data_IF_956371215168
#
_entry.id   IF_956371215168
#
_cell.length_a   1.000
_cell.length_b   1.000
_cell.length_c   1.000
_cell.angle_alpha   90.00
_cell.angle_beta   90.00
_cell.angle_gamma   90.00
#
_symmetry.space_group_name_H-M   'P 1'
#
loop_
_entity.id
_entity.type
_entity.pdbx_description
1 polymer ?
#
# COMPACT_ATOMS: atom_id res chain seq x y z
N UNK A 1 20.79 7.85 3.55
CA UNK A 1 19.83 8.18 3.26
C UNK A 1 19.10 9.70 2.68
N UNK A 2 17.77 9.67 2.19
CA UNK A 2 17.12 11.21 2.28
C UNK A 2 15.56 11.17 2.23
N UNK A 3 14.84 11.84 2.73
CA UNK A 3 13.27 11.68 2.62
C UNK A 3 12.86 12.95 2.53
N UNK A 4 12.23 12.86 1.02
CA UNK A 4 11.18 13.76 0.64
C UNK A 4 10.25 14.22 0.68
N UNK A 5 9.02 15.14 1.91
CA UNK A 5 7.80 15.28 2.18
C UNK A 5 7.94 14.94 3.52
N UNK A 6 7.74 15.59 4.73
CA UNK A 6 8.03 15.34 6.27
C UNK A 6 6.43 15.36 6.74
N UNK A 7 4.90 15.43 5.83
CA UNK A 7 3.82 15.00 6.38
C UNK A 7 3.57 13.72 7.51
N UNK A 8 2.16 13.15 7.50
CA UNK A 8 2.28 11.96 8.24
C UNK A 8 3.30 10.51 8.10
N UNK A 9 3.35 10.38 6.51
CA UNK A 9 4.02 9.10 6.61
C UNK A 9 5.90 9.45 6.45
N UNK A 10 5.85 11.00 5.82
CA UNK A 10 7.64 11.49 6.51
C UNK A 10 7.95 11.13 7.87
N UNK A 11 7.05 11.86 8.50
CA UNK A 11 7.11 11.67 9.93
C UNK A 11 7.37 10.46 10.30
N UNK A 12 6.44 9.64 10.33
CA UNK A 12 6.66 7.88 10.41
C UNK A 12 8.08 7.57 10.41
N UNK A 13 8.44 7.72 8.93
CA UNK A 13 9.44 7.43 8.51
C UNK A 13 11.17 7.58 9.15
N UNK A 14 10.93 9.00 9.82
CA UNK A 14 11.59 9.83 10.47
C UNK A 14 12.29 9.15 12.02
N UNK A 15 10.58 8.74 12.47
CA UNK A 15 10.73 7.95 13.76
C UNK A 15 10.98 7.00 13.48
N UNK A 16 11.12 5.79 12.72
CA UNK A 16 11.70 4.90 12.27
C UNK A 16 12.85 4.57 11.98
N UNK A 17 13.38 5.52 11.69
CA UNK A 17 15.21 6.02 11.26
C UNK A 17 15.96 6.37 12.57
N UNK A 18 15.12 6.99 13.03
CA UNK A 18 15.74 7.64 14.78
C UNK A 18 15.84 6.39 15.95
N UNK A 19 14.43 5.45 15.73
CA UNK A 19 14.40 3.94 16.88
C UNK A 19 15.71 3.47 16.41
N UNK A 20 16.04 3.67 15.18
CA UNK A 20 17.17 2.21 14.55
C UNK A 20 18.86 3.11 14.77
N UNK A 21 18.57 4.56 15.12
CA UNK A 21 19.84 5.35 15.00
C UNK A 21 20.67 5.52 13.30
N UNK A 22 19.20 5.07 12.71
CA UNK A 22 20.09 5.90 11.10
C UNK A 22 20.25 6.99 10.96
N UNK A 23 21.24 7.52 9.97
CA UNK A 23 21.28 9.16 9.44
C UNK A 23 20.62 9.02 8.36
N UNK A 24 19.84 10.15 8.40
CA UNK A 24 19.47 10.57 7.18
C UNK A 24 19.41 12.44 6.83
N UNK A 25 19.39 12.90 5.93
CA UNK A 25 18.72 14.36 5.21
C UNK A 25 17.03 13.64 5.12
N UNK A 26 16.31 15.41 5.41
CA UNK A 26 14.96 15.34 4.86
C UNK A 26 14.81 16.71 4.62
N UNK A 27 13.83 16.53 3.91
CA UNK A 27 13.42 18.31 3.30
C UNK A 27 11.30 18.37 2.81
N UNK A 28 10.95 19.02 3.40
CA UNK A 28 9.94 19.39 2.81
C UNK A 28 9.89 21.02 2.37
N UNK A 29 8.94 21.13 1.23
CA UNK A 29 9.05 22.53 0.90
C UNK A 29 7.72 23.14 1.70
N UNK A 30 7.12 22.96 2.50
CA UNK A 30 5.98 23.27 3.29
C UNK A 30 6.98 24.03 4.70
N UNK A 31 7.08 25.38 4.86
CA UNK A 31 7.90 25.84 5.80
C UNK A 31 7.19 25.45 7.63
N UNK A 32 6.23 25.49 7.05
CA UNK A 32 5.35 24.90 8.59
C UNK A 32 5.47 23.65 9.54
N UNK A 33 5.63 22.39 8.38
CA UNK A 33 6.18 21.21 8.69
C UNK A 33 7.08 21.22 8.47
N UNK A 34 8.32 21.34 8.27
CA UNK A 34 9.64 21.22 8.26
C UNK A 34 9.67 21.94 10.43
N UNK A 35 8.93 23.17 10.75
CA UNK A 35 8.89 23.63 11.43
C UNK A 35 8.90 22.21 12.57
N UNK A 36 7.33 21.77 12.19
CA UNK A 36 7.18 20.98 13.16
C UNK A 36 7.96 20.01 13.78
N UNK A 37 8.29 19.38 12.09
CA UNK A 37 9.51 18.34 12.54
C UNK A 37 10.77 18.84 13.20
N UNK A 38 11.38 19.76 13.01
CA UNK A 38 12.07 19.93 14.04
C UNK A 38 12.36 20.20 15.37
N UNK A 39 10.74 20.84 15.84
CA UNK A 39 10.31 20.90 17.20
C UNK A 39 10.59 19.47 17.72
N UNK A 40 9.63 17.86 16.96
CA UNK A 40 9.83 16.95 17.50
C UNK A 40 11.02 16.09 17.49
N UNK A 41 12.02 16.55 16.62
CA UNK A 41 13.25 15.88 16.13
C UNK A 41 14.25 16.78 16.21
N UNK A 42 15.04 16.50 17.04
CA UNK A 42 16.50 17.23 17.11
C UNK A 42 17.47 17.01 16.43
N UNK A 43 17.85 15.74 15.92
CA UNK A 43 18.83 15.77 15.14
C UNK A 43 18.56 15.54 13.45
N UNK A 44 17.60 16.23 13.00
CA UNK A 44 17.01 16.27 11.81
C UNK A 44 18.26 17.69 10.96
N UNK A 45 19.04 16.98 9.96
CA UNK A 45 19.64 17.65 8.64
C UNK A 45 18.73 18.30 7.68
N UNK A 46 18.25 19.36 7.81
CA UNK A 46 17.14 19.74 6.70
C UNK A 46 17.86 20.27 5.69
N UNK A 47 18.40 19.80 5.01
CA UNK A 47 18.81 20.04 3.46
C UNK A 47 17.91 20.02 2.34
N UNK A 48 17.61 20.97 1.19
CA UNK A 48 17.04 21.20 0.10
C UNK A 48 17.82 20.12 -0.35
N UNK A 49 16.96 19.78 -1.69
CA UNK A 49 17.22 18.68 -2.66
C UNK A 49 18.41 19.25 -3.55
N UNK A 50 18.74 20.11 -3.71
CA UNK A 50 19.69 21.27 -4.53
C UNK A 50 21.02 21.54 -4.14
N UNK A 51 20.76 21.30 -3.09
CA UNK A 51 21.72 21.43 -1.65
C UNK A 51 22.51 20.38 -1.26
N UNK A 52 21.94 18.94 -1.55
CA UNK A 52 22.72 17.52 -1.16
C UNK A 52 24.15 17.67 -2.20
N UNK A 53 24.92 16.97 -1.48
CA UNK A 53 25.94 15.65 -0.97
C UNK A 53 25.24 14.67 -1.86
N UNK A 54 25.40 14.42 -2.86
CA UNK A 54 24.72 13.16 -3.27
C UNK A 54 25.82 11.82 -3.80
N UNK A 55 27.09 12.14 -3.03
CA UNK A 55 27.91 10.67 -2.78
C UNK A 55 27.29 10.10 -1.61
N UNK A 56 26.81 11.26 -0.25
CA UNK A 56 26.19 10.43 0.93
C UNK A 56 24.82 9.63 0.74
N UNK A 57 24.24 10.11 -0.87
CA UNK A 57 22.98 9.64 -0.53
C UNK A 57 22.42 8.14 -1.24
N UNK A 58 22.44 7.35 -1.16
CA UNK A 58 22.20 6.30 -1.90
C UNK A 58 20.25 5.98 -2.38
N UNK A 59 19.65 6.28 -1.20
CA UNK A 59 18.43 5.94 -1.54
C UNK A 59 17.53 7.22 -0.61
N UNK A 60 16.45 7.52 -1.62
CA UNK A 60 15.90 8.36 -0.78
C UNK A 60 14.42 8.14 -0.96
N UNK A 61 13.35 8.40 0.10
CA UNK A 61 12.47 8.09 0.59
C UNK A 61 11.37 9.22 0.24
N UNK A 62 10.29 9.13 -0.30
CA UNK A 62 9.92 10.29 -1.58
C UNK A 62 8.33 10.02 -0.86
N UNK A 63 7.42 10.41 0.08
CA UNK A 63 6.47 10.12 0.25
C UNK A 63 5.07 10.69 -0.50
N UNK A 64 4.13 9.78 -0.29
CA UNK A 64 3.26 9.22 -1.65
C UNK A 64 2.39 10.74 -2.11
N UNK A 65 2.40 12.22 -1.37
CA UNK A 65 1.57 13.08 -1.66
C UNK A 65 2.95 13.78 -2.63
N UNK A 66 4.09 13.35 -2.78
CA UNK A 66 5.14 14.17 -3.74
C UNK A 66 5.48 13.34 -4.73
N UNK A 67 5.17 13.97 -5.94
CA UNK A 67 5.14 13.61 -7.06
C UNK A 67 6.75 12.89 -7.66
N UNK A 68 7.07 11.66 -8.18
CA UNK A 68 7.95 10.98 -8.53
C UNK A 68 8.50 11.98 -9.69
N UNK A 69 7.58 12.76 -10.82
CA UNK A 69 8.29 13.48 -11.70
C UNK A 69 8.27 14.92 -11.49
N UNK A 70 8.06 15.56 -10.18
CA UNK A 70 8.48 17.18 -9.84
C UNK A 70 9.99 17.43 -10.30
N UNK A 71 10.51 18.98 -10.05
CA UNK A 71 11.82 19.34 -10.46
C UNK A 71 12.62 18.63 -9.34
N UNK A 72 12.47 18.79 -7.57
CA UNK A 72 13.12 18.21 -7.15
C UNK A 72 13.68 16.85 -6.97
N UNK A 73 12.67 15.98 -7.16
CA UNK A 73 13.24 14.57 -7.21
C UNK A 73 13.65 14.47 -8.57
N UNK A 74 13.32 15.16 -9.71
CA UNK A 74 14.56 14.94 -11.32
C UNK A 74 15.81 14.93 -11.10
N UNK A 75 16.12 16.00 -10.47
CA UNK A 75 17.63 15.92 -9.18
C UNK A 75 18.06 14.85 -9.00
N UNK A 76 16.97 14.54 -7.85
CA UNK A 76 17.65 13.27 -7.38
C UNK A 76 18.07 11.71 -8.36
N UNK A 77 17.15 12.09 -9.16
CA UNK A 77 16.97 10.75 -10.69
C UNK A 77 18.70 11.25 -11.51
N UNK A 78 18.64 12.74 -11.16
CA UNK A 78 19.96 12.77 -12.12
C UNK A 78 21.48 12.64 -11.57
N UNK A 79 21.36 12.34 -10.24
CA UNK A 79 22.70 12.22 -9.38
C UNK A 79 22.15 10.61 -9.18
N UNK A 80 21.47 9.71 -9.75
CA UNK A 80 21.22 8.15 -10.19
C UNK A 80 20.64 7.63 -8.48
N UNK A 81 20.00 8.07 -7.59
CA UNK A 81 19.80 8.31 -6.44
C UNK A 81 18.30 7.29 -6.93
N UNK A 82 18.46 6.44 -6.00
CA UNK A 82 17.24 5.38 -6.01
C UNK A 82 16.23 5.87 -5.24
N UNK A 83 14.87 6.02 -6.14
CA UNK A 83 13.62 6.91 -5.31
C UNK A 83 12.74 5.62 -4.76
N UNK A 84 12.00 5.68 -4.04
CA UNK A 84 11.35 4.72 -3.15
C UNK A 84 10.39 5.33 -2.68
N UNK A 85 8.95 4.84 -2.47
CA UNK A 85 7.92 5.03 -1.46
C UNK A 85 8.31 4.24 -0.09
N UNK A 86 6.83 4.60 0.95
CA UNK A 86 7.66 4.13 2.10
C UNK A 86 7.09 2.89 2.22
N UNK A 87 6.69 2.58 1.08
CA UNK A 87 6.49 1.22 0.74
C UNK A 87 7.53 0.17 0.89
N UNK A 88 8.69 0.54 0.36
CA UNK A 88 9.47 -0.37 -0.10
C UNK A 88 10.58 -0.70 1.50
N UNK A 89 10.25 0.64 2.41
CA UNK A 89 11.15 0.52 3.78
C UNK A 89 10.14 -0.59 4.58
N UNK A 90 8.59 -0.58 4.18
CA UNK A 90 7.94 -1.29 5.26
C UNK A 90 8.11 -2.68 4.88
N UNK A 91 8.28 -2.86 3.62
CA UNK A 91 8.88 -4.30 3.40
C UNK A 91 9.54 -4.66 3.09
N UNK A 92 11.11 -3.80 3.52
CA UNK A 92 12.49 -4.93 4.04
C UNK A 92 12.13 -4.67 5.75
N UNK A 93 11.64 -4.38 6.06
CA UNK A 93 11.17 -4.70 8.18
C UNK A 93 10.02 -5.42 8.05
N UNK A 94 8.88 -5.71 7.25
CA UNK A 94 7.64 -6.41 7.69
C UNK A 94 8.48 -7.68 6.65
N UNK A 95 8.68 -8.22 6.20
CA UNK A 95 9.16 -9.41 5.40
C UNK A 95 8.88 -10.91 6.19
N UNK A 96 8.73 -10.72 7.59
CA UNK A 96 8.02 -12.21 8.11
C UNK A 96 7.05 -12.09 8.45
N UNK A 97 6.02 -11.12 8.51
CA UNK A 97 4.47 -10.58 8.38
C UNK A 97 3.90 -11.21 7.69
N UNK A 98 2.45 -11.78 7.98
CA UNK A 98 1.13 -12.08 6.98
C UNK A 98 0.58 -11.02 6.62
N UNK A 99 0.97 -10.52 5.46
CA UNK A 99 0.61 -9.00 5.58
C UNK A 99 -0.22 -9.07 3.81
N UNK A 100 -2.18 -9.07 4.60
CA UNK A 100 -3.19 -8.66 3.82
C UNK A 100 -2.71 -7.07 2.96
N UNK A 101 -2.62 -6.95 1.86
CA UNK A 101 -2.69 -5.69 1.56
C UNK A 101 -4.04 -5.67 0.34
N UNK A 102 -4.16 -4.55 0.58
CA UNK A 102 -6.03 -3.82 -0.42
C UNK A 102 -5.36 -2.52 -1.20
N UNK A 103 -5.95 -3.20 -2.30
CA UNK A 103 -5.94 -1.82 -3.23
C UNK A 103 -7.05 -1.42 -4.23
N UNK A 104 -7.54 -0.44 -5.05
CA UNK A 104 -8.83 -0.19 -5.63
C UNK A 104 -8.92 1.33 -5.93
N UNK A 105 -9.92 1.63 -6.58
CA UNK A 105 -9.86 3.03 -6.98
C UNK A 105 -11.49 3.20 -5.42
N UNK A 106 -12.35 2.29 -5.35
CA UNK A 106 -13.27 2.47 -4.36
C UNK A 106 -12.85 1.51 -3.22
N UNK A 107 -13.64 1.66 -2.29
CA UNK A 107 -14.13 0.52 -1.06
C UNK A 107 -12.90 0.23 -0.56
N UNK A 108 -11.67 0.64 -0.64
CA UNK A 108 -10.39 0.04 -0.06
C UNK A 108 -10.33 0.12 1.42
N UNK A 109 -11.00 1.31 1.83
CA UNK A 109 -10.77 1.37 3.54
C UNK A 109 -11.74 0.69 4.23
N UNK A 110 -13.21 0.55 3.86
CA UNK A 110 -14.09 -0.19 4.13
C UNK A 110 -13.63 -1.82 3.69
N UNK A 111 -13.18 -2.34 2.81
CA UNK A 111 -12.77 -3.23 3.13
C UNK A 111 -11.34 -4.07 3.94
N UNK A 112 -10.50 -2.86 4.21
CA UNK A 112 -9.18 -3.19 4.71
C UNK A 112 -9.84 -3.53 6.43
N UNK A 113 -11.00 -2.64 6.92
CA UNK A 113 -11.44 -2.47 7.80
C UNK A 113 -12.39 -3.69 8.29
N UNK A 114 -13.30 -4.32 7.35
CA UNK A 114 -13.70 -5.54 7.43
C UNK A 114 -12.67 -6.38 7.86
N UNK A 115 -11.96 -6.30 6.97
CA UNK A 115 -10.93 -7.88 7.11
C UNK A 115 -10.09 -8.19 8.22
N UNK A 116 -9.23 -6.54 8.87
CA UNK A 116 -9.15 -6.53 10.34
C UNK A 116 -10.28 -6.46 11.68
N UNK A 117 -11.29 -6.46 11.29
CA UNK A 117 -12.38 -6.56 11.89
C UNK A 117 -12.74 -8.60 12.10
N UNK A 118 -13.00 -8.68 11.30
CA UNK A 118 -13.06 -10.66 10.58
C UNK A 118 -11.60 -11.22 11.76
N UNK A 119 -10.44 -10.46 11.33
CA UNK A 119 -9.46 -11.55 11.73
C UNK A 119 -9.33 -11.03 13.69
N UNK A 120 -9.83 -9.68 14.12
CA UNK A 120 -10.17 -9.81 15.51
C UNK A 120 -11.03 -10.46 16.04
N UNK A 121 -12.18 -10.50 15.37
CA UNK A 121 -13.68 -10.97 15.88
C UNK A 121 -13.21 -12.76 16.06
N UNK A 122 -12.11 -13.59 15.40
CA UNK A 122 -11.30 -14.81 15.65
C UNK A 122 -10.32 -15.06 15.95
N UNK A 123 -10.11 -13.77 17.39
CA UNK A 123 -8.72 -13.94 18.12
C UNK A 123 -7.38 -13.52 17.24
N UNK A 124 -7.18 -13.30 16.21
CA UNK A 124 -6.17 -12.79 15.18
C UNK A 124 -5.93 -11.44 15.79
N UNK A 125 -5.07 -11.11 16.41
CA UNK A 125 -4.36 -9.79 16.09
C UNK A 125 -4.13 -9.17 15.41
N UNK A 126 -4.20 -8.18 15.16
CA UNK A 126 -3.49 -7.52 13.50
C UNK A 126 -3.42 -5.91 13.65
N UNK A 127 -2.21 -5.72 12.92
CA UNK A 127 -2.03 -4.57 12.25
C UNK A 127 -2.43 -3.79 11.12
N UNK A 128 -3.63 -2.94 11.34
CA UNK A 128 -4.74 -1.83 10.01
C UNK A 128 -3.81 -0.45 10.00
N UNK A 129 -3.35 -0.64 8.76
CA UNK A 129 -2.85 0.52 8.48
C UNK A 129 -2.32 0.79 7.12
N UNK A 130 -1.41 1.75 6.47
CA UNK A 130 -1.23 2.39 5.26
C UNK A 130 -1.65 3.76 5.03
N UNK A 131 -2.90 3.91 3.52
CA UNK A 131 -3.26 4.88 3.23
C UNK A 131 -4.08 5.57 4.03
N UNK A 132 -4.30 4.79 4.77
CA UNK A 132 -5.53 4.84 6.13
C UNK A 132 -5.35 4.78 7.48
N UNK A 133 -6.03 5.44 8.55
CA UNK A 133 -5.35 5.20 9.93
C UNK A 133 -3.54 5.72 9.91
N UNK A 134 -3.30 4.44 10.27
CA UNK A 134 -1.75 4.29 11.05
C UNK A 134 -0.96 4.40 9.66
N UNK A 135 0.24 5.08 9.84
CA UNK A 135 1.56 4.83 9.01
C UNK A 135 1.79 3.85 8.57
N UNK A 136 3.14 3.12 7.26
CA UNK A 136 3.09 1.97 7.41
C UNK A 136 4.33 1.92 8.29
N UNK A 137 5.02 2.81 8.71
CA UNK A 137 6.11 3.03 9.49
C UNK A 137 6.15 2.88 10.88
N UNK A 138 5.01 2.76 11.37
CA UNK A 138 4.78 3.35 13.04
C UNK A 138 4.65 2.16 13.67
N UNK A 139 4.39 0.74 12.50
CA UNK A 139 4.35 -0.75 12.87
C UNK A 139 5.66 -1.14 14.04
N UNK A 140 6.64 -0.87 13.46
CA UNK A 140 7.88 -1.17 14.35
C UNK A 140 8.15 -0.86 15.40
N UNK A 141 7.71 -0.02 16.18
CA UNK A 141 7.82 0.84 17.34
C UNK A 141 6.77 0.50 18.17
N UNK A 142 5.37 0.51 17.46
CA UNK A 142 4.30 -0.06 18.32
C UNK A 142 3.43 -1.08 18.18
N UNK A 143 3.51 -1.91 17.08
CA UNK A 143 3.09 -2.99 16.84
C UNK A 143 3.46 -4.54 16.20
N UNK A 144 5.01 -4.35 16.68
CA UNK A 144 5.95 -5.43 16.21
C UNK A 144 5.81 -6.50 16.45
N UNK A 145 4.98 -7.03 17.64
CA UNK A 145 4.87 -8.34 18.07
C UNK A 145 3.68 -8.98 16.95
N UNK A 146 3.07 -8.05 16.61
CA UNK A 146 1.78 -8.34 15.67
C UNK A 146 2.61 -9.15 14.39
N UNK A 147 1.77 -10.44 14.19
CA UNK A 147 2.32 -11.13 12.94
C UNK A 147 1.03 -10.70 11.62
N UNK A 148 0.03 -10.88 11.66
CA UNK A 148 -1.09 -10.18 10.43
C UNK A 148 -1.20 -8.78 10.07
N UNK A 149 -0.46 -7.92 9.41
CA UNK A 149 -0.82 -6.70 8.89
C UNK A 149 -1.98 -6.21 7.90
N UNK A 150 -2.98 -5.82 7.70
CA UNK A 150 -4.23 -5.62 7.00
C UNK A 150 -3.93 -3.88 6.71
N UNK A 151 -3.46 -4.17 4.92
CA UNK A 151 -2.49 -2.75 4.75
C UNK A 151 -3.31 -2.37 3.78
N UNK A 152 -3.90 -0.82 3.76
CA UNK A 152 -4.63 0.08 2.59
C UNK A 152 -3.42 0.43 1.79
N UNK A 153 -3.16 -0.04 0.07
CA UNK A 153 -2.45 0.55 -0.50
C UNK A 153 -2.79 1.46 -1.73
N UNK A 154 -2.60 2.78 -1.76
CA UNK A 154 -2.81 4.11 -2.83
C UNK A 154 -2.36 3.66 -4.27
N UNK A 155 -2.89 3.94 -4.96
CA UNK A 155 -1.90 4.28 -6.32
C UNK A 155 -0.76 5.05 -6.24
N UNK A 156 -0.39 5.74 -5.32
CA UNK A 156 0.71 6.05 -5.35
C UNK A 156 1.81 5.74 -4.41
N UNK A 157 1.43 5.09 -3.58
CA UNK A 157 2.45 4.36 -2.83
C UNK A 157 3.03 2.87 -3.73
N UNK A 158 1.99 2.38 -4.69
CA UNK A 158 2.63 1.65 -5.25
C UNK A 158 3.48 2.20 -6.69
N UNK A 159 4.31 3.49 -6.67
CA UNK A 159 4.50 3.79 -7.93
C UNK A 159 6.18 3.40 -8.08
N UNK A 160 6.75 3.14 -6.42
CA UNK A 160 8.12 2.61 -6.47
C UNK A 160 8.05 1.71 -5.09
N UNK A 161 9.05 0.76 -5.21
CA UNK A 161 8.75 -0.67 -4.37
C UNK A 161 9.58 -2.15 -5.41
N UNK A 162 10.19 -2.52 -4.54
CA UNK A 162 10.99 -3.89 -5.23
C UNK A 162 11.10 -4.96 -4.29
N UNK A 163 10.46 -5.19 -3.15
CA UNK A 163 10.94 -6.51 -2.65
C UNK A 163 9.39 -6.50 -2.18
N UNK A 164 8.19 -5.67 -2.41
CA UNK A 164 7.07 -6.22 -1.64
C UNK A 164 6.43 -7.18 -2.20
N UNK A 165 6.03 -8.42 -1.29
CA UNK A 165 5.49 -9.95 -1.44
C UNK A 165 4.22 -9.97 -0.55
N UNK A 166 3.18 -9.17 -0.73
CA UNK A 166 2.06 -9.90 0.32
C UNK A 166 1.41 -11.19 0.36
N UNK A 167 1.55 -11.80 1.53
CA UNK A 167 1.03 -13.08 1.70
C UNK A 167 -0.59 -13.29 1.13
N UNK A 168 -1.76 -11.78 0.93
CA UNK A 168 -2.61 -12.08 0.26
C UNK A 168 -2.73 -10.54 -0.63
N UNK A 169 -2.79 -10.44 -1.74
CA UNK A 169 -3.05 -9.12 -2.29
C UNK A 169 -4.78 -9.00 -2.90
N UNK A 170 -5.02 -8.01 -2.82
CA UNK A 170 -6.79 -7.52 -3.04
C UNK A 170 -6.63 -6.42 -4.18
N UNK A 171 -7.16 -6.65 -5.52
CA UNK A 171 -7.55 -5.54 -6.44
C UNK A 171 -9.07 -5.33 -6.20
N UNK A 172 -9.65 -4.60 -6.02
CA UNK A 172 -11.23 -4.44 -6.26
C UNK A 172 -11.66 -3.76 -7.28
N UNK A 173 -11.60 -2.64 -7.47
CA UNK A 173 -12.12 -2.16 -8.61
C UNK A 173 -10.53 -0.96 -9.17
N UNK A 174 -11.05 -0.69 -10.66
CA UNK A 174 -10.48 0.24 -11.38
C UNK A 174 -11.53 1.53 -11.92
N UNK A 175 -11.29 2.51 -11.83
CA UNK A 175 -12.30 3.64 -12.08
C UNK A 175 -10.93 4.83 -12.49
N UNK A 176 -11.94 5.63 -12.93
CA UNK A 176 -10.98 7.04 -13.34
C UNK A 176 -10.60 7.53 -12.27
N UNK A 177 -9.44 8.12 -11.47
CA UNK A 177 -9.00 8.70 -10.61
C UNK A 177 -7.50 9.38 -10.91
N UNK A 178 -7.38 10.27 -10.07
CA UNK A 178 -6.16 10.78 -10.00
C UNK A 178 -5.12 11.17 -11.62
N UNK A 179 -6.33 11.48 -12.05
CA UNK A 179 -5.81 12.04 -13.54
C UNK A 179 -4.27 13.26 -13.87
N UNK A 180 -4.72 14.15 -12.91
CA UNK A 180 -3.94 15.28 -12.76
C UNK A 180 -2.34 14.31 -12.41
N UNK A 181 -2.47 12.96 -11.68
CA UNK A 181 -0.88 12.77 -11.16
C UNK A 181 -0.49 12.02 -12.40
N UNK A 182 -1.01 10.86 -13.07
CA UNK A 182 -0.55 10.12 -13.98
C UNK A 182 -0.50 10.68 -15.70
N UNK A 183 -0.20 10.51 -16.63
CA UNK A 183 -0.21 10.88 -17.90
C UNK A 183 -1.44 10.27 -18.78
N UNK A 184 -1.71 9.34 -18.32
CA UNK A 184 -3.01 8.56 -18.97
C UNK A 184 -3.43 7.65 -17.37
N UNK A 185 -4.64 6.90 -18.17
CA UNK A 185 -5.76 6.39 -17.10
C UNK A 185 -4.61 4.92 -16.87
N UNK A 186 -3.95 4.54 -18.13
CA UNK A 186 -3.48 3.40 -18.28
C UNK A 186 -1.99 3.04 -17.53
N UNK A 187 -1.54 4.40 -17.08
CA UNK A 187 -0.27 4.52 -16.56
C UNK A 187 -0.88 4.36 -15.08
N UNK A 188 -2.35 4.54 -14.59
CA UNK A 188 -3.09 4.40 -13.14
C UNK A 188 -2.89 2.95 -12.79
N UNK A 189 -3.64 2.03 -13.89
CA UNK A 189 -3.76 1.10 -14.05
C UNK A 189 -2.71 0.71 -13.61
N UNK A 190 -1.66 0.84 -14.35
CA UNK A 190 -0.33 -0.14 -14.02
C UNK A 190 -0.17 -0.38 -12.49
N UNK A 191 0.30 0.89 -11.98
CA UNK A 191 0.33 0.91 -10.75
C UNK A 191 -0.58 0.17 -9.74
N UNK A 192 -1.62 0.01 -10.06
CA UNK A 192 -2.52 -1.38 -9.34
C UNK A 192 -2.30 -2.15 -9.21
N UNK A 193 -2.12 -2.65 -10.36
CA UNK A 193 -1.58 -3.96 -11.19
C UNK A 193 0.04 -4.77 -10.79
N UNK A 194 1.02 -3.45 -10.37
CA UNK A 194 1.59 -4.02 -9.75
C UNK A 194 1.65 -4.74 -8.23
N UNK A 195 0.76 -4.28 -8.06
CA UNK A 195 0.40 -5.21 -6.17
C UNK A 195 -0.18 -6.72 -6.97
N UNK A 196 -0.77 -6.85 -7.73
CA UNK A 196 -0.85 -8.81 -8.37
C UNK A 196 -0.10 -8.78 -8.35
N UNK A 197 1.12 -8.61 -9.34
CA UNK A 197 3.06 -9.19 -9.93
C UNK A 197 3.66 -9.26 -8.73
N UNK A 198 3.67 -8.12 -7.89
CA UNK A 198 4.44 -8.79 -6.95
C UNK A 198 3.97 -9.25 -6.16
N UNK A 199 2.98 -9.73 -5.52
CA UNK A 199 2.88 -11.17 -4.96
C UNK A 199 3.09 -12.66 -5.85
N UNK A 200 4.18 -13.27 -5.21
CA UNK A 200 4.86 -14.30 -6.28
C UNK A 200 4.90 -15.83 -5.45
N UNK A 201 4.27 -15.74 -4.56
CA UNK A 201 3.85 -16.64 -3.35
C UNK A 201 2.49 -17.01 -2.63
N UNK A 202 1.61 -16.03 -2.33
CA UNK A 202 0.54 -15.52 -2.06
C UNK A 202 -0.62 -16.14 -3.14
N UNK A 203 -1.67 -15.59 -1.65
CA UNK A 203 -3.21 -15.31 -2.47
C UNK A 203 -3.62 -14.25 -3.37
N UNK A 204 -3.40 -13.90 -4.84
CA UNK A 204 -4.15 -12.73 -5.41
C UNK A 204 -5.45 -13.12 -5.49
N UNK A 205 -5.70 -12.10 -5.02
CA UNK A 205 -8.06 -12.11 -5.19
C UNK A 205 -7.87 -10.59 -5.75
N UNK A 206 -8.75 -11.00 -6.95
CA UNK A 206 -9.39 -9.88 -7.66
C UNK A 206 -10.92 -9.77 -8.08
N UNK A 207 -11.46 -8.38 -7.96
CA UNK A 207 -13.17 -8.33 -7.80
C UNK A 207 -13.31 -8.31 -9.54
N UNK A 208 -14.14 -8.88 -10.11
CA UNK A 208 -13.96 -9.08 -11.54
C UNK A 208 -14.87 -8.30 -12.25
N UNK A 209 -15.66 -7.67 -11.43
CA UNK A 209 -16.73 -6.75 -12.14
C UNK A 209 -16.93 -5.65 -12.86
N UNK A 210 -15.57 -5.33 -12.97
CA UNK A 210 -15.27 -4.14 -13.58
C UNK A 210 -13.93 -4.64 -15.13
N UNK A 211 -14.39 -3.98 -16.10
CA UNK A 211 -13.77 -4.17 -17.34
C UNK A 211 -11.77 -3.94 -17.37
N UNK A 212 -11.50 -3.28 -16.58
CA UNK A 212 -10.27 -3.13 -15.98
C UNK A 212 -9.71 -4.28 -15.17
N UNK A 213 -10.28 -4.56 -14.23
CA UNK A 213 -9.40 -5.84 -13.54
C UNK A 213 -10.07 -7.15 -13.99
N UNK A 214 -11.23 -7.16 -14.71
CA UNK A 214 -11.42 -8.23 -15.96
C UNK A 214 -10.32 -8.56 -17.09
N UNK A 215 -9.96 -7.76 -16.98
CA UNK A 215 -8.24 -7.65 -18.35
C UNK A 215 -7.27 -8.05 -17.48
N UNK A 216 -6.87 -7.94 -16.16
CA UNK A 216 -5.95 -7.96 -15.09
C UNK A 216 -5.74 -9.42 -14.54
N UNK A 217 -7.46 -10.05 -14.76
CA UNK A 217 -7.41 -11.49 -13.85
C UNK A 217 -7.26 -12.16 -15.40
N UNK A 218 -8.15 -12.10 -16.42
CA UNK A 218 -7.70 -12.51 -17.79
C UNK A 218 -5.96 -12.82 -18.36
N UNK A 219 -5.37 -11.82 -17.67
CA UNK A 219 -4.01 -11.82 -18.44
C UNK A 219 -3.20 -12.43 -17.33
N UNK A 220 -3.39 -13.18 -16.26
CA UNK A 220 -3.27 -13.96 -14.73
C UNK A 220 -3.91 -14.66 -14.14
N UNK A 221 -4.53 -15.37 -15.12
CA UNK A 221 -5.98 -15.97 -14.85
C UNK A 221 -5.74 -17.48 -14.09
N UNK A 222 -4.59 -18.03 -14.75
CA UNK A 222 -4.17 -19.35 -13.41
C UNK A 222 -3.73 -18.83 -12.22
N UNK A 223 -3.46 -17.77 -11.49
CA UNK A 223 -3.04 -17.60 -10.79
C UNK A 223 -4.24 -16.48 -8.98
N UNK A 224 -4.89 -16.19 -9.71
CA UNK A 224 -5.97 -15.60 -9.24
C UNK A 224 -7.05 -16.35 -9.01
N UNK A 225 -7.57 -15.69 -7.87
CA UNK A 225 -9.04 -16.01 -7.00
C UNK A 225 -10.55 -15.07 -7.80
N UNK A 226 -11.14 -15.36 -8.53
CA UNK A 226 -11.90 -13.74 -8.94
C UNK A 226 -13.20 -14.31 -7.76
N UNK A 227 -13.44 -13.00 -7.62
CA UNK A 227 -14.56 -12.63 -6.63
C UNK A 227 -15.39 -11.52 -7.97
N UNK A 228 -16.56 -11.91 -7.76
CA UNK A 228 -17.78 -11.07 -8.49
C UNK A 228 -19.04 -10.87 -7.59
N UNK A 229 -19.72 -10.19 -7.87
CA UNK A 229 -20.85 -9.66 -7.28
C UNK A 229 -21.89 -10.39 -8.30
N UNK A 230 -22.13 -11.03 -9.29
CA UNK A 230 -22.83 -12.00 -10.05
C UNK A 230 -22.11 -13.68 -10.42
N UNK A 231 -23.02 -14.31 -11.01
CA UNK A 231 -22.82 -15.93 -10.74
C UNK A 231 -21.77 -15.83 -11.86
N UNK A 232 -20.63 -16.25 -11.46
CA UNK A 232 -19.34 -16.21 -12.20
C UNK A 232 -18.19 -17.95 -12.54
N UNK A 233 -18.26 -18.63 -13.25
CA UNK A 233 -18.04 -19.85 -13.25
C UNK A 233 -16.60 -19.93 -12.45
N UNK A 234 -16.12 -20.65 -11.61
CA UNK A 234 -14.67 -21.19 -11.10
C UNK A 234 -14.54 -19.23 -10.42
N UNK A 235 -15.81 -18.85 -9.52
CA UNK A 235 -15.11 -17.41 -8.89
C UNK A 235 -15.92 -18.10 -7.70
N UNK A 236 -15.39 -16.60 -6.53
CA UNK A 236 -16.26 -16.96 -5.27
C UNK A 236 -17.59 -15.56 -5.68
N UNK A 237 -18.62 -15.88 -5.38
CA UNK A 237 -19.59 -15.00 -5.44
C UNK A 237 -20.75 -14.69 -5.09
N UNK A 238 -21.57 -13.49 -5.11
CA UNK A 238 -22.60 -13.36 -4.45
C UNK A 238 -23.92 -13.66 -5.08
N UNK A 239 -25.37 -14.27 -4.59
CA UNK A 239 -26.28 -14.40 -5.08
C UNK A 239 -27.34 -14.78 -3.93
N UNK A 240 -28.53 -14.08 -4.46
CA UNK A 240 -29.27 -14.44 -3.28
C UNK A 240 -29.33 -13.98 -1.94
N UNK A 241 -28.63 -13.48 -1.11
CA UNK A 241 -28.00 -13.54 0.08
C UNK A 241 -27.03 -14.71 0.59
N UNK A 242 -26.34 -15.44 -0.32
CA UNK A 242 -25.36 -16.20 -0.31
C UNK A 242 -24.27 -16.04 -0.96
N UNK A 243 -23.08 -15.91 -0.20
CA UNK A 243 -21.60 -16.44 -0.89
C UNK A 243 -21.66 -17.75 -1.46
N UNK A 244 -21.47 -18.44 -2.57
CA UNK A 244 -21.24 -19.28 -3.27
C UNK A 244 -19.53 -19.47 -3.59
N UNK A 245 -19.28 -20.42 -3.25
CA UNK A 245 -18.19 -20.73 -3.48
C UNK A 245 -17.82 -22.15 -4.73
N UNK A 246 -17.45 -21.36 -5.78
CA UNK A 246 -17.39 -22.22 -6.79
C UNK A 246 -15.28 -22.21 -7.48
N UNK A 247 -14.36 -21.56 -6.60
CA UNK A 247 -13.33 -22.01 -7.05
C UNK A 247 -12.49 -23.03 -5.99
N UNK A 248 -12.81 -22.64 -4.91
CA UNK A 248 -12.07 -23.93 -3.59
C UNK A 248 -12.83 -25.06 -3.75
N UNK A 249 -13.99 -25.00 -3.45
CA UNK A 249 -15.09 -26.11 -3.08
C UNK A 249 -16.40 -25.75 -3.99
N UNK A 250 -16.26 -26.63 -5.19
CA UNK A 250 -17.62 -26.98 -6.48
C UNK A 250 -19.03 -26.51 -5.32
N UNK A 251 -19.60 -25.37 -5.92
CA UNK A 251 -20.80 -25.33 -4.98
C UNK A 251 -20.98 -24.80 -3.24
N UNK A 252 -19.99 -24.29 -2.41
CA UNK A 252 -20.18 -24.79 -1.32
C UNK A 252 -20.79 -23.38 -0.84
N UNK A 253 -22.17 -23.18 -0.22
CA UNK A 253 -22.79 -22.20 0.04
C UNK A 253 -23.01 -21.34 1.35
N UNK A 254 -22.66 -20.39 1.55
CA UNK A 254 -22.28 -19.80 2.74
C UNK A 254 -23.58 -18.79 3.15
N UNK A 255 -24.57 -18.82 3.82
CA UNK A 255 -25.96 -18.27 4.10
C UNK A 255 -25.21 -16.80 4.58
N UNK A 256 -25.61 -15.30 4.37
CA UNK A 256 -25.04 -14.06 5.22
C UNK A 256 -26.18 -13.87 5.90
N UNK A 257 -26.47 -14.26 6.80
CA UNK A 257 -27.45 -13.56 7.96
C UNK A 257 -27.58 -12.27 8.34
N UNK A 258 -28.82 -11.31 7.78
CA UNK A 258 -28.37 -9.89 8.22
C UNK A 258 -28.10 -9.91 9.49
N UNK A 259 -27.35 -8.73 9.69
CA UNK A 259 -27.11 -8.08 11.13
C UNK A 259 -27.49 -7.44 10.92
N UNK A 260 -28.73 -7.32 12.04
CA UNK A 260 -29.73 -6.21 12.17
C UNK A 260 -28.97 -5.43 13.08
N UNK A 261 -28.73 -4.22 12.68
CA UNK A 261 -28.29 -2.88 12.77
C UNK A 261 -28.90 -2.75 14.46
N UNK A 262 -28.26 -3.08 15.55
CA UNK A 262 -28.81 -2.76 16.86
C UNK A 262 -28.09 -1.38 16.79
#
# INVERSE_FOLDING_TARGET
KYIYGLSKSGESIINYLNSINENFFCWDDNIKIRKKIKRINKKNNFIEPEKLNFELIKESFITPGISLKNKKTNILKKYKVKLYRDLELYSRIAHKKKIIAVTGTNGKSTTTKLISNILEQNDIPNFMGGNIGIPLLDFPTKYNKLKHHVIELSSYQLESFKKFDPYISILLNISRDHLDRYKNFNEYIAQKEKLIISNRKGYKIICIDDKHTYLIYQKYKKKIIPISSKPFKGSIFYEKNTIVDDFFEKNKKIEIKEISSS
#
